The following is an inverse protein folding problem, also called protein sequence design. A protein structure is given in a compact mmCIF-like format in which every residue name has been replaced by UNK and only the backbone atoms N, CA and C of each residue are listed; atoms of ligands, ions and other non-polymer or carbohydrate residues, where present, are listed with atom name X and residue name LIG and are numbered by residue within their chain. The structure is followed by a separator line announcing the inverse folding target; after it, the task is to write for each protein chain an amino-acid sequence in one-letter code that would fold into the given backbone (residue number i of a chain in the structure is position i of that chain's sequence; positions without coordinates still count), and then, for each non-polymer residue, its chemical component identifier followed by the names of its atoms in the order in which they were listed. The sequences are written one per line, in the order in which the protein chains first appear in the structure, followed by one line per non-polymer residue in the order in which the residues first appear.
data_IF_480804722947
#
_entry.id   IF_480804722947
#
_cell.length_a   1.000
_cell.length_b   1.000
_cell.length_c   1.000
_cell.angle_alpha   90.00
_cell.angle_beta   90.00
_cell.angle_gamma   90.00
#
_symmetry.space_group_name_H-M   'P 1'
#
loop_
_entity.id
_entity.type
_entity.pdbx_description
1 polymer ?
#
# COMPACT_ATOMS: atom_id res chain seq x y z
N UNK A 1 -12.68 -23.86 5.53
CA UNK A 1 -11.94 -23.53 5.46
C UNK A 1 -12.36 -22.90 4.58
N UNK A 2 -12.84 -21.34 4.45
CA UNK A 2 -13.53 -20.55 3.13
C UNK A 2 -12.83 -19.58 2.86
N UNK A 3 -12.34 -19.85 1.62
CA UNK A 3 -11.14 -18.93 1.33
C UNK A 3 -10.49 -19.20 0.12
N UNK A 4 -11.69 -19.45 -0.78
CA UNK A 4 -11.11 -19.64 -2.73
C UNK A 4 -11.47 -18.26 -3.55
N UNK A 5 -10.05 -17.74 -3.42
CA UNK A 5 -10.16 -16.31 -3.91
C UNK A 5 -9.13 -15.48 -3.77
N UNK A 6 -8.73 -14.42 -4.63
CA UNK A 6 -7.44 -13.35 -4.45
C UNK A 6 -8.44 -12.56 -3.54
N UNK A 7 -7.14 -12.54 -2.11
CA UNK A 7 -7.60 -11.54 -1.21
C UNK A 7 -5.85 -11.86 -0.32
N UNK A 8 -5.62 -10.96 0.35
CA UNK A 8 -4.54 -10.22 1.49
C UNK A 8 -5.12 -11.02 2.79
N UNK A 9 -3.78 -11.77 2.74
CA UNK A 9 -3.61 -12.84 3.68
C UNK A 9 -2.16 -12.51 5.03
N UNK A 10 -3.36 -12.63 6.30
CA UNK A 10 -2.25 -12.83 7.07
C UNK A 10 -1.99 -13.98 8.11
N UNK A 11 -0.88 -14.03 7.70
CA UNK A 11 -0.19 -15.16 7.72
C UNK A 11 0.60 -15.41 9.32
N UNK A 12 0.40 -16.08 10.21
CA UNK A 12 1.51 -16.54 11.66
C UNK A 12 2.05 -17.30 11.45
N UNK A 13 3.67 -17.39 11.26
CA UNK A 13 4.80 -18.39 10.95
C UNK A 13 5.18 -19.30 12.54
N UNK A 14 4.52 -18.76 13.42
CA UNK A 14 4.47 -19.87 14.75
C UNK A 14 3.38 -21.12 14.67
N UNK A 15 2.60 -20.26 14.32
CA UNK A 15 1.14 -21.12 14.43
C UNK A 15 0.96 -21.90 13.31
N UNK A 16 1.36 -21.45 12.05
CA UNK A 16 0.94 -21.49 10.82
C UNK A 16 -0.83 -21.21 10.53
N UNK A 17 -1.01 -20.40 11.11
CA UNK A 17 -2.66 -20.09 10.75
C UNK A 17 -2.44 -18.89 9.62
N UNK A 18 -3.72 -18.77 8.94
CA UNK A 18 -3.93 -18.08 7.72
C UNK A 18 -5.34 -17.29 7.73
N UNK A 19 -5.26 -15.92 8.02
CA UNK A 19 -6.39 -15.52 8.10
C UNK A 19 -6.84 -14.30 6.48
N UNK A 20 -7.89 -14.21 6.26
CA UNK A 20 -8.53 -13.13 5.24
C UNK A 20 -8.16 -11.89 5.60
N UNK A 21 -7.77 -11.01 5.09
CA UNK A 21 -7.47 -9.48 5.89
C UNK A 21 -8.15 -8.45 4.41
N UNK A 22 -8.88 -7.52 5.14
CA UNK A 22 -8.92 -6.55 3.58
C UNK A 22 -10.10 -7.24 2.79
N UNK A 23 -10.87 -7.58 3.03
CA UNK A 23 -12.21 -8.32 2.41
C UNK A 23 -12.98 -7.27 1.84
N UNK A 24 -12.88 -6.85 0.46
CA UNK A 24 -13.90 -5.49 0.44
C UNK A 24 -12.98 -4.12 0.15
N UNK A 25 -12.36 -4.33 0.84
CA UNK A 25 -11.43 -3.13 1.37
C UNK A 25 -10.01 -2.68 0.51
N UNK A 26 -9.25 -3.84 0.35
CA UNK A 26 -7.79 -4.04 -0.55
C UNK A 26 -8.30 -4.88 -1.80
N UNK A 27 -8.79 -4.15 -2.55
CA UNK A 27 -9.59 -5.12 -4.21
C UNK A 27 -8.58 -4.91 -4.72
N UNK A 28 -7.04 -4.18 -5.00
CA UNK A 28 -5.88 -4.52 -5.53
C UNK A 28 -4.87 -4.97 -5.35
N UNK A 29 -3.70 -5.53 -5.70
CA UNK A 29 -2.57 -6.13 -5.49
C UNK A 29 -1.56 -4.71 -5.51
N UNK A 30 -0.44 -4.53 -4.14
CA UNK A 30 0.19 -3.81 -3.74
C UNK A 30 1.50 -4.07 -3.27
N UNK A 31 2.13 -3.58 -2.83
CA UNK A 31 3.62 -3.67 -1.97
C UNK A 31 3.45 -3.43 -0.56
N UNK A 32 2.84 -3.96 -0.36
CA UNK A 32 2.69 -4.32 1.60
C UNK A 32 3.53 -4.49 2.21
N UNK A 33 3.58 -3.86 3.37
CA UNK A 33 4.59 -3.43 4.63
C UNK A 33 4.31 -3.02 6.24
N UNK A 34 4.26 -3.97 6.95
CA UNK A 34 3.86 -3.73 8.27
C UNK A 34 5.12 -2.11 8.55
N UNK A 35 3.89 -1.35 9.23
CA UNK A 35 4.71 -0.20 9.96
C UNK A 35 5.26 -1.02 11.30
N UNK A 36 6.54 -0.26 12.04
CA UNK A 36 7.64 -0.39 13.08
C UNK A 36 6.75 -1.69 14.38
N UNK A 37 5.35 -0.78 14.60
CA UNK A 37 4.73 -1.15 15.72
C UNK A 37 4.14 -2.19 15.26
N UNK A 38 3.86 -2.66 14.09
CA UNK A 38 2.93 -3.84 13.41
C UNK A 38 1.73 -3.68 13.29
N UNK A 39 1.44 -2.46 13.76
CA UNK A 39 -0.34 -2.16 13.77
C UNK A 39 -0.72 -2.07 12.66
N UNK A 40 -0.23 -1.20 12.08
CA UNK A 40 -0.11 -0.63 10.44
C UNK A 40 -0.15 -1.58 9.04
N UNK A 41 -0.41 -1.51 8.15
CA UNK A 41 -0.12 -1.89 6.36
C UNK A 41 0.34 -1.02 6.02
N UNK A 42 0.90 -0.77 5.69
CA UNK A 42 1.28 0.36 4.73
C UNK A 42 1.09 -0.24 2.94
N UNK A 43 0.35 0.01 1.99
CA UNK A 43 0.20 -0.41 0.52
C UNK A 43 -0.30 0.54 -0.45
N UNK A 44 0.46 -0.21 -1.30
CA UNK A 44 -0.30 0.61 -3.09
C UNK A 44 -1.19 -0.06 -3.53
N UNK A 45 -1.19 0.57 -4.84
CA UNK A 45 -2.06 0.17 -5.79
C UNK A 45 -1.57 -0.14 -7.02
N UNK A 46 -1.65 -0.29 -8.18
CA UNK A 46 -1.26 -0.08 -9.77
C UNK A 46 -2.05 1.13 -10.05
N UNK A 47 -1.89 1.93 -11.44
CA UNK A 47 -2.62 2.70 -11.96
C UNK A 47 -4.27 2.27 -12.29
N UNK A 48 -5.10 2.89 -11.98
CA UNK A 48 -6.46 2.98 -12.33
C UNK A 48 -6.93 3.63 -13.61
N UNK A 49 -8.09 3.32 -14.38
CA UNK A 49 -8.10 3.84 -15.45
C UNK A 49 -8.46 5.20 -15.58
N UNK A 50 -8.31 6.34 -14.65
CA UNK A 50 -7.60 7.70 -14.56
C UNK A 50 -5.82 7.58 -14.76
N UNK A 51 -5.44 6.59 -14.82
CA UNK A 51 -4.01 6.60 -14.56
C UNK A 51 -3.40 6.75 -13.08
N UNK A 52 -4.31 6.77 -12.32
CA UNK A 52 -4.01 7.31 -10.69
C UNK A 52 -3.57 5.75 -9.80
N UNK A 53 -2.37 6.13 -8.80
CA UNK A 53 -2.13 4.84 -7.80
C UNK A 53 -2.30 5.52 -6.83
N UNK A 54 -3.10 5.23 -5.99
CA UNK A 54 -3.13 5.25 -4.55
C UNK A 54 -2.51 4.28 -3.64
N UNK A 55 -1.78 5.87 -2.67
CA UNK A 55 -1.04 4.67 -1.70
C UNK A 55 -2.03 4.95 -0.20
N UNK A 56 -1.87 3.79 0.55
CA UNK A 56 -2.82 4.07 1.26
C UNK A 56 -2.00 3.26 2.86
N UNK A 57 -2.66 3.65 4.10
CA UNK A 57 -2.73 2.94 5.24
C UNK A 57 -3.81 1.61 5.52
N UNK A 58 -3.37 0.42 5.93
CA UNK A 58 -4.37 -0.31 6.59
C UNK A 58 -4.52 -1.12 7.93
N UNK A 59 -5.71 -0.98 8.73
CA UNK A 59 -5.39 -2.00 9.90
C UNK A 59 -6.26 -3.28 10.32
N UNK A 60 -5.20 -3.86 10.49
CA UNK A 60 -5.95 -5.57 10.01
C UNK A 60 -6.93 -5.84 11.35
N UNK A 61 -6.55 -5.26 12.16
CA UNK A 61 -7.78 -5.57 13.53
C UNK A 61 -8.65 -4.85 13.66
N UNK A 62 -8.95 -3.53 12.70
CA UNK A 62 -10.39 -2.71 12.44
C UNK A 62 -10.91 -2.97 11.27
N UNK A 63 -10.48 -3.10 10.26
CA UNK A 63 -10.71 -3.01 8.85
C UNK A 63 -10.23 -1.78 8.61
N UNK A 64 -9.78 -0.81 8.99
CA UNK A 64 -9.56 0.45 8.58
C UNK A 64 -8.41 0.55 7.56
N UNK A 65 -9.33 1.30 6.34
CA UNK A 65 -8.33 1.74 5.36
C UNK A 65 -8.46 3.29 5.62
N UNK A 66 -7.26 3.64 4.81
CA UNK A 66 -6.93 5.25 4.81
C UNK A 66 -6.06 5.94 3.97
N UNK A 67 -6.23 6.34 2.60
CA UNK A 67 -5.55 6.86 1.64
C UNK A 67 -4.97 8.06 2.09
N UNK A 68 -3.45 7.89 1.92
CA UNK A 68 -2.61 9.33 2.10
C UNK A 68 -2.17 9.86 0.87
N UNK A 69 -2.43 8.87 -0.20
CA UNK A 69 -1.97 10.31 -1.40
C UNK A 69 -2.67 9.52 -2.74
N UNK A 70 -3.13 10.00 -3.56
CA UNK A 70 -3.71 9.59 -5.18
C UNK A 70 -2.90 9.90 -6.12
N UNK A 71 -1.73 9.47 -6.38
CA UNK A 71 -0.47 10.32 -7.53
C UNK A 71 -0.26 9.57 -9.04
N UNK A 72 -0.29 10.63 -9.90
CA UNK A 72 -0.60 10.72 -11.09
C UNK A 72 0.70 9.64 -11.81
N UNK A 73 0.35 8.26 -12.33
CA UNK A 73 1.36 7.33 -13.35
C UNK A 73 0.57 6.86 -14.39
N UNK A 74 0.14 7.67 -15.25
CA UNK A 74 -0.52 7.06 -16.84
C UNK A 74 0.33 5.75 -17.07
N UNK A 75 -0.08 4.94 -17.83
CA UNK A 75 0.37 4.03 -18.09
C UNK A 75 0.94 3.72 -19.51
N UNK A 76 0.60 5.20 -20.10
CA UNK A 76 0.66 5.54 -21.78
C UNK A 76 1.83 5.75 -21.85
N UNK A 77 2.49 6.44 -20.47
CA UNK A 77 3.87 6.52 -20.38
C UNK A 77 5.05 6.07 -19.47
N UNK A 78 4.22 5.59 -17.90
CA UNK A 78 5.38 4.86 -17.13
C UNK A 78 4.25 3.58 -17.31
N UNK A 79 4.57 2.25 -18.15
CA UNK A 79 4.89 0.90 -17.88
C UNK A 79 5.44 0.08 -18.63
N UNK A 80 5.71 -1.06 -18.55
CA UNK A 80 6.37 -1.92 -18.57
C UNK A 80 7.73 -1.82 -17.77
N UNK A 81 8.66 -1.75 -18.57
CA UNK A 81 9.90 -1.90 -17.51
C UNK A 81 10.37 -0.34 -17.49
N UNK A 82 9.96 0.58 -17.65
CA UNK A 82 9.92 1.75 -17.13
C UNK A 82 8.83 2.14 -15.96
N UNK A 83 7.99 1.47 -15.77
CA UNK A 83 7.18 1.78 -14.66
C UNK A 83 7.71 2.10 -13.10
N UNK A 84 6.78 2.66 -12.50
CA UNK A 84 7.19 3.36 -11.51
C UNK A 84 5.85 3.12 -10.36
N UNK A 85 6.36 1.83 -10.01
CA UNK A 85 5.72 1.27 -8.95
C UNK A 85 5.80 2.16 -7.87
N UNK A 86 5.31 2.63 -6.37
CA UNK A 86 5.66 3.31 -5.29
C UNK A 86 6.49 2.80 -4.23
N UNK A 87 6.64 1.34 -4.21
CA UNK A 87 6.95 0.41 -3.40
C UNK A 87 7.45 1.54 -2.00
N UNK A 88 6.32 1.57 -0.80
CA UNK A 88 5.96 2.69 -0.23
C UNK A 88 6.81 2.08 1.46
N UNK A 89 7.95 2.91 1.49
CA UNK A 89 8.55 2.10 2.88
C UNK A 89 8.46 3.06 4.17
N UNK A 90 8.51 2.73 5.07
CA UNK A 90 8.37 3.47 6.68
C UNK A 90 9.63 3.77 7.06
N UNK A 91 9.27 5.18 7.81
CA UNK A 91 10.59 5.44 8.33
C UNK A 91 10.42 4.83 9.81
N UNK A 92 11.50 4.43 10.67
CA UNK A 92 11.94 3.87 11.53
C UNK A 92 11.76 3.88 12.55
N UNK A 93 10.87 4.99 12.58
CA UNK A 93 10.29 6.16 13.84
C UNK A 93 8.83 5.56 13.53
N UNK A 94 8.54 5.31 12.50
CA UNK A 94 6.92 5.17 11.84
C UNK A 94 6.10 6.22 11.78
N UNK A 95 6.86 7.47 11.56
CA UNK A 95 6.06 8.82 11.40
C UNK A 95 5.80 9.09 10.39
N UNK A 96 6.36 8.55 9.26
CA UNK A 96 6.46 9.07 7.90
C UNK A 96 7.11 7.96 6.79
N UNK A 97 6.59 8.07 5.53
CA UNK A 97 6.73 6.93 4.58
C UNK A 97 7.41 7.55 3.39
N UNK A 98 8.06 6.68 2.63
CA UNK A 98 8.82 7.20 1.10
C UNK A 98 8.83 6.27 0.49
N UNK A 99 8.18 7.41 -0.92
CA UNK A 99 7.51 6.22 -1.98
C UNK A 99 8.35 6.71 -3.12
N UNK A 100 8.60 5.98 -4.47
CA UNK A 100 9.01 6.31 -5.56
C UNK A 100 7.82 6.49 -6.29
N UNK A 101 8.09 7.61 -7.06
CA UNK A 101 6.80 8.34 -8.10
C UNK A 101 7.20 9.35 -9.07
N UNK A 102 6.09 9.54 -9.92
CA UNK A 102 6.29 10.15 -11.16
C UNK A 102 5.15 11.75 -11.68
N UNK A 103 4.28 11.22 -10.40
CA UNK A 103 3.25 12.19 -10.41
C UNK A 103 3.99 13.98 -10.83
N UNK A 104 4.72 14.07 -10.14
CA UNK A 104 5.29 15.37 -10.84
C UNK A 104 5.68 15.38 -12.37
N UNK A 105 6.02 14.53 -13.10
CA UNK A 105 6.64 14.30 -14.37
C UNK A 105 7.81 13.61 -14.78
N UNK A 106 8.45 13.29 -13.78
CA UNK A 106 9.59 12.78 -13.66
C UNK A 106 10.06 11.59 -12.29
N UNK A 107 10.40 10.67 -12.73
CA UNK A 107 10.77 10.02 -11.32
C UNK A 107 11.52 10.23 -10.20
N UNK A 108 10.77 10.31 -9.25
CA UNK A 108 11.56 11.10 -8.04
C UNK A 108 11.44 10.11 -6.63
N UNK A 109 11.67 10.03 -5.82
CA UNK A 109 11.33 9.97 -4.28
C UNK A 109 10.68 10.75 -3.04
N UNK A 110 9.40 10.37 -2.73
CA UNK A 110 9.16 11.69 -2.23
C UNK A 110 8.76 10.83 -0.72
N UNK A 111 8.71 11.84 0.64
CA UNK A 111 7.87 11.24 1.99
C UNK A 111 7.15 12.20 2.27
N UNK A 112 6.14 11.35 2.61
CA UNK A 112 4.68 11.94 3.34
C UNK A 112 4.63 11.83 4.77
N UNK A 113 4.34 12.23 5.91
CA UNK A 113 4.25 12.38 7.04
C UNK A 113 2.73 11.66 7.40
N UNK A 114 3.11 10.45 7.69
CA UNK A 114 1.19 9.80 8.11
C UNK A 114 1.10 9.91 9.46
N UNK A 115 1.98 10.49 10.53
CA UNK A 115 1.63 10.58 11.73
C UNK A 115 -0.23 10.92 12.17
N UNK A 116 -0.32 11.90 11.23
CA UNK A 116 -2.00 12.43 11.81
C UNK A 116 -2.77 10.89 11.24
N UNK A 117 -2.47 10.00 10.96
CA UNK A 117 -3.27 8.74 10.43
C UNK A 117 -2.96 7.72 11.58
N UNK A 118 -2.21 7.23 12.51
CA UNK A 118 -1.99 6.33 13.13
C UNK A 118 -2.72 6.25 14.58
N UNK A 119 -3.70 7.01 15.01
CA UNK A 119 -4.63 7.46 16.09
C UNK A 119 -5.74 6.37 16.15
#
# INVERSE_FOLDING_TARGET
MQGSGAHFYLCDRRDRSRRVIGDGVLTDDGHGSFSPDRKWILNDTYPDTYGMRTLMLYHPETGRRTDIARLYSPKSRWWGEIRCDLHPRWSRDGTRVCVDSVHDGSRQMYIASVARYLR
#
